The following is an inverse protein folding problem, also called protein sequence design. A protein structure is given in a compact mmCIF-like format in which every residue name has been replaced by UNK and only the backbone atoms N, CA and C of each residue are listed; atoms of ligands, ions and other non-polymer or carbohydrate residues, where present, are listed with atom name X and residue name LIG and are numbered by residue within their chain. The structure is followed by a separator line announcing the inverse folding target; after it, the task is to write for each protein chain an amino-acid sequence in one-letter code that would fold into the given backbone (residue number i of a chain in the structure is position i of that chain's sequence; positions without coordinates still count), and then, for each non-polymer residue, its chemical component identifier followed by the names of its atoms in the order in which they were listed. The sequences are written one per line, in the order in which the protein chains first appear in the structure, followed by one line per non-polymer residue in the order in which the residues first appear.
data_IF_424057941637
#
_entry.id   IF_424057941637
#
_cell.length_a   1.000
_cell.length_b   1.000
_cell.length_c   1.000
_cell.angle_alpha   90.00
_cell.angle_beta   90.00
_cell.angle_gamma   90.00
#
_symmetry.space_group_name_H-M   'P 1'
#
loop_
_entity.id
_entity.type
_entity.pdbx_description
1 polymer ?
#
# COMPACT_ATOMS: atom_id res chain seq x y z
N UNK A 1 -16.73 6.12 -9.51
CA UNK A 1 -16.35 5.23 -8.35
C UNK A 1 -16.39 5.73 -7.20
N UNK A 2 -16.61 4.92 -6.18
CA UNK A 2 -16.29 5.47 -4.94
C UNK A 2 -15.23 5.77 -4.31
N UNK A 3 -14.65 6.31 -3.31
CA UNK A 3 -13.11 6.33 -2.79
C UNK A 3 -12.70 5.24 -2.48
N UNK A 4 -13.35 4.33 -1.65
CA UNK A 4 -12.95 3.08 -1.19
C UNK A 4 -12.41 2.34 -2.64
N UNK A 5 -13.04 2.23 -3.47
CA UNK A 5 -12.89 1.44 -4.20
C UNK A 5 -11.72 1.72 -4.86
N UNK A 6 -11.31 2.94 -5.29
CA UNK A 6 -9.97 3.52 -5.65
C UNK A 6 -9.19 3.45 -4.91
N UNK A 7 -9.08 3.57 -3.79
CA UNK A 7 -7.69 2.95 -2.44
C UNK A 7 -7.87 1.29 -2.57
N UNK A 8 -8.88 1.10 -2.72
CA UNK A 8 -8.53 -0.59 -2.98
C UNK A 8 -8.09 -0.99 -4.19
N UNK A 9 -7.72 -0.51 -5.72
CA UNK A 9 -7.17 -0.50 -6.72
C UNK A 9 -5.80 -0.47 -6.34
N UNK A 10 -5.63 0.94 -5.85
CA UNK A 10 -3.88 1.86 -5.90
C UNK A 10 -3.13 0.58 -4.65
N UNK A 11 -4.22 0.32 -3.47
CA UNK A 11 -3.33 -0.56 -2.51
C UNK A 11 -3.49 -2.39 -3.41
N UNK A 12 -4.07 -2.61 -3.95
CA UNK A 12 -4.22 -3.89 -4.49
C UNK A 12 -3.15 -3.87 -5.15
N UNK A 13 -2.49 -3.05 -6.34
CA UNK A 13 -1.59 -2.97 -7.24
C UNK A 13 -0.09 -3.02 -6.43
N UNK A 14 0.37 -2.07 -5.97
CA UNK A 14 1.24 -1.87 -4.26
C UNK A 14 1.66 -3.58 -4.22
N UNK A 15 0.58 -3.97 -3.93
CA UNK A 15 0.59 -5.07 -3.40
C UNK A 15 1.00 -6.43 -4.34
N UNK A 16 0.57 -6.71 -5.13
CA UNK A 16 0.73 -7.04 -6.04
C UNK A 16 1.91 -7.33 -6.91
N UNK A 17 2.59 -6.33 -7.11
CA UNK A 17 4.24 -5.38 -7.60
C UNK A 17 4.87 -5.49 -6.45
N UNK A 18 4.36 -5.90 -4.89
CA UNK A 18 5.55 -6.44 -4.19
C UNK A 18 5.82 -7.52 -4.01
N UNK A 19 4.87 -8.41 -4.58
CA UNK A 19 4.79 -9.82 -4.19
C UNK A 19 5.61 -10.37 -5.70
N UNK A 20 5.32 -9.64 -7.01
CA UNK A 20 5.88 -10.20 -7.76
C UNK A 20 7.59 -9.51 -7.50
N UNK A 21 7.70 -9.18 -7.15
CA UNK A 21 8.98 -8.29 -6.98
C UNK A 21 10.01 -9.45 -5.47
N UNK A 22 9.34 -10.17 -4.90
CA UNK A 22 9.80 -11.17 -3.77
C UNK A 22 9.62 -10.11 -2.05
N UNK A 23 8.72 -9.43 -2.20
CA UNK A 23 9.06 -8.61 -0.39
C UNK A 23 7.57 -9.41 -0.22
N UNK A 24 7.76 -9.35 1.40
CA UNK A 24 6.85 -9.63 2.43
C UNK A 24 6.30 -8.44 2.85
N UNK A 25 5.20 -8.13 2.89
CA UNK A 25 4.42 -7.28 3.82
C UNK A 25 3.54 -7.53 4.73
N UNK A 26 3.92 -6.12 5.84
CA UNK A 26 3.93 -5.95 7.16
C UNK A 26 2.52 -5.23 7.30
N UNK A 27 1.78 -5.15 8.43
CA UNK A 27 0.64 -3.94 8.06
C UNK A 27 1.08 -3.42 9.40
N UNK A 28 1.15 -1.71 9.89
CA UNK A 28 0.95 -1.42 11.46
C UNK A 28 0.11 -0.29 11.25
N UNK A 29 -1.09 -0.72 11.96
CA UNK A 29 -1.76 0.33 12.29
C UNK A 29 -1.46 1.28 13.74
N UNK A 30 -1.40 2.23 13.34
CA UNK A 30 -0.70 3.48 13.75
C UNK A 30 0.98 2.99 14.14
N UNK A 31 1.33 2.88 15.74
CA UNK A 31 2.54 2.00 16.61
C UNK A 31 2.82 0.52 16.39
N UNK A 32 1.48 -0.23 16.46
CA UNK A 32 1.27 -1.10 16.74
C UNK A 32 1.07 -2.36 15.25
N UNK A 33 1.63 -3.19 15.29
CA UNK A 33 1.69 -4.26 14.09
C UNK A 33 0.72 -5.54 14.53
N UNK A 34 -0.27 -5.41 13.50
CA UNK A 34 -1.60 -5.78 13.19
C UNK A 34 -1.35 -6.70 12.46
N UNK A 35 -0.31 -7.17 11.05
CA UNK A 35 -0.07 -8.02 10.68
C UNK A 35 1.66 -8.30 10.23
N UNK A 36 2.17 -9.12 10.00
CA UNK A 36 3.75 -9.50 9.96
C UNK A 36 4.15 -10.62 8.97
N UNK A 37 4.86 -10.04 7.70
CA UNK A 37 5.58 -10.71 7.18
C UNK A 37 4.70 -11.75 6.09
N UNK A 38 3.02 -10.94 5.48
CA UNK A 38 2.26 -12.07 5.12
C UNK A 38 2.74 -12.01 3.36
N UNK A 39 2.42 -12.48 2.79
CA UNK A 39 2.69 -12.49 1.29
C UNK A 39 0.89 -12.61 0.79
N UNK A 40 -0.03 -13.00 1.68
CA UNK A 40 -1.66 -13.22 1.11
C UNK A 40 -2.14 -12.14 0.93
N UNK A 41 -2.28 -11.90 0.11
CA UNK A 41 -3.23 -10.32 -0.23
C UNK A 41 -4.53 -10.07 0.48
N UNK A 42 -5.36 -11.35 0.77
CA UNK A 42 -6.24 -11.48 1.47
C UNK A 42 -6.93 -11.76 2.74
N UNK A 43 -5.59 -11.63 3.00
CA UNK A 43 -4.73 -11.32 5.18
C UNK A 43 -4.55 -9.90 5.13
N UNK A 44 -3.77 -9.23 4.28
CA UNK A 44 -3.37 -8.05 4.72
C UNK A 44 -4.35 -7.46 4.53
N UNK A 45 -5.30 -7.50 3.33
CA UNK A 45 -6.40 -6.32 2.93
C UNK A 45 -7.65 -6.96 4.27
N UNK A 46 -7.52 -7.57 4.46
CA UNK A 46 -8.47 -8.02 5.99
C UNK A 46 -8.43 -7.28 7.06
N UNK A 47 -7.35 -6.64 7.72
CA UNK A 47 -6.62 -5.89 8.35
C UNK A 47 -6.64 -4.79 8.28
N UNK A 48 -6.83 -4.60 7.43
CA UNK A 48 -6.35 -2.90 7.03
C UNK A 48 -7.63 -2.13 7.39
N UNK A 49 -7.85 -0.55 7.09
CA UNK A 49 -9.19 0.06 7.37
C UNK A 49 -9.70 0.14 8.11
N UNK A 50 -8.82 -0.82 9.18
CA UNK A 50 -9.72 -0.30 11.12
C UNK A 50 -9.68 0.55 11.26
N UNK A 51 -8.75 1.64 10.83
CA UNK A 51 -8.54 3.13 11.22
C UNK A 51 -8.34 3.89 10.42
N UNK A 52 -8.12 5.38 10.30
CA UNK A 52 -7.81 6.28 9.16
C UNK A 52 -6.79 6.50 8.30
N UNK A 53 -5.53 5.24 8.82
CA UNK A 53 -4.21 5.09 7.91
C UNK A 53 -4.07 3.95 8.69
N UNK A 54 -3.09 3.77 7.93
CA UNK A 54 -2.08 2.31 7.70
C UNK A 54 -0.96 2.30 7.50
N UNK A 55 0.34 2.38 8.09
CA UNK A 55 1.64 1.62 7.27
C UNK A 55 1.95 0.56 6.88
N UNK A 56 2.11 0.05 5.65
CA UNK A 56 2.70 -1.37 4.63
C UNK A 56 4.24 -0.93 4.97
N UNK A 57 4.71 -2.02 5.51
CA UNK A 57 6.22 -1.98 5.67
C UNK A 57 6.56 -3.31 5.14
N UNK A 58 7.52 -3.03 4.19
CA UNK A 58 8.51 -4.10 2.73
C UNK A 58 9.63 -4.61 3.24
N UNK A 59 9.57 -6.14 3.16
CA UNK A 59 10.90 -6.40 3.35
C UNK A 59 11.43 -7.39 2.26
N UNK A 60 12.36 -7.28 1.74
CA UNK A 60 13.01 -8.64 1.01
C UNK A 60 13.67 -9.42 1.34
N UNK A 61 13.01 -10.43 1.82
CA UNK A 61 13.81 -11.56 2.43
C UNK A 61 15.32 -11.86 2.32
N UNK A 62 15.90 -11.94 0.94
CA UNK A 62 17.14 -12.36 0.52
C UNK A 62 18.04 -10.96 -0.07
N UNK A 63 17.73 -9.57 0.09
CA UNK A 63 18.73 -8.88 0.04
C UNK A 63 18.40 -7.79 1.51
N UNK A 64 17.46 -8.37 2.62
CA UNK A 64 18.04 -7.02 3.52
C UNK A 64 17.26 -5.98 2.96
N UNK A 65 16.80 -5.95 2.15
CA UNK A 65 16.02 -4.27 1.77
C UNK A 65 14.85 -4.29 2.59
N UNK A 66 14.43 -2.91 2.89
CA UNK A 66 13.03 -2.88 3.84
C UNK A 66 12.73 -0.99 2.75
N UNK A 67 11.57 -0.76 3.09
CA UNK A 67 10.94 0.36 2.86
C UNK A 67 9.64 0.21 3.63
N UNK A 68 8.89 1.56 3.46
CA UNK A 68 7.71 1.28 4.05
C UNK A 68 7.02 2.33 3.00
N UNK A 69 5.13 1.95 3.08
CA UNK A 69 4.49 3.30 2.41
C UNK A 69 3.59 3.57 3.39
N UNK A 70 2.69 5.16 4.10
CA UNK A 70 1.63 5.42 4.36
C UNK A 70 0.78 5.70 4.22
N UNK A 71 -0.26 5.10 4.05
CA UNK A 71 -1.41 4.71 3.51
C UNK A 71 -2.19 5.92 4.29
N UNK A 72 -3.31 6.90 3.63
CA UNK A 72 -4.39 7.66 4.36
C UNK A 72 -5.93 7.69 3.44
N UNK A 73 -6.68 7.25 4.73
CA UNK A 73 -8.08 6.95 3.96
C UNK A 73 -8.58 7.45 4.09
N UNK A 74 -9.82 8.09 3.10
CA UNK A 74 -10.58 9.19 2.68
C UNK A 74 -9.58 10.30 2.46
N UNK A 75 -8.38 10.19 1.64
CA UNK A 75 -7.87 11.46 1.05
C UNK A 75 -8.11 11.63 -0.29
N UNK A 76 -8.35 12.96 -0.31
CA UNK A 76 -9.00 13.93 -1.88
C UNK A 76 -10.05 12.61 -1.79
N UNK A 77 -10.15 12.16 -3.19
CA UNK A 77 -11.00 11.59 -4.01
C UNK A 77 -10.47 10.04 -3.82
N UNK A 78 -9.98 9.44 -3.00
CA UNK A 78 -9.21 8.09 -2.78
C UNK A 78 -7.93 7.91 -3.54
N UNK A 79 -7.51 8.80 -4.96
CA UNK A 79 -6.37 8.63 -5.62
C UNK A 79 -5.18 8.97 -4.52
N UNK A 80 -4.93 10.35 -3.53
CA UNK A 80 -4.20 10.40 -2.72
C UNK A 80 -4.18 9.32 -1.70
N UNK A 81 -4.39 8.02 -1.56
CA UNK A 81 -4.18 7.30 -0.35
C UNK A 81 -2.78 7.32 -0.47
N UNK A 82 -2.08 7.53 -1.10
CA UNK A 82 -0.43 6.86 -0.71
C UNK A 82 0.11 8.25 -0.64
N UNK A 83 0.15 8.87 1.14
CA UNK A 83 0.27 9.72 1.40
C UNK A 83 1.88 10.10 1.20
N UNK A 84 2.72 9.38 1.83
CA UNK A 84 4.13 9.06 2.36
C UNK A 84 4.88 7.86 1.55
N UNK A 85 6.08 7.95 1.67
CA UNK A 85 6.42 6.54 1.68
C UNK A 85 8.04 6.43 1.43
N UNK A 86 8.93 5.23 1.85
CA UNK A 86 10.38 5.75 2.25
C UNK A 86 10.65 5.32 0.49
N UNK A 87 11.92 6.71 0.29
CA UNK A 87 12.16 6.85 -1.01
C UNK A 87 13.02 5.64 -1.73
N UNK A 88 13.42 4.20 -0.93
CA UNK A 88 13.96 3.27 -1.49
C UNK A 88 13.05 2.47 -1.89
N UNK A 89 11.48 2.49 -1.97
CA UNK A 89 10.46 2.00 -2.60
C UNK A 89 9.87 2.75 -4.26
N UNK A 90 10.07 3.73 -4.19
CA UNK A 90 10.28 4.48 -5.49
C UNK A 90 9.94 3.56 -6.72
N UNK A 91 10.62 3.21 -7.15
CA UNK A 91 10.42 2.24 -8.38
C UNK A 91 9.14 0.96 -8.26
N UNK A 92 9.05 0.82 -6.85
CA UNK A 92 7.96 -0.07 -6.81
C UNK A 92 7.16 0.30 -7.01
N UNK A 93 6.69 1.93 -6.82
CA UNK A 93 5.51 2.18 -6.22
C UNK A 93 4.97 3.22 -7.76
N UNK A 94 5.94 3.20 -8.98
CA UNK A 94 5.50 3.39 -9.80
C UNK A 94 4.49 3.41 -10.72
N UNK A 95 4.57 1.66 -10.84
CA UNK A 95 3.04 1.14 -11.24
C UNK A 95 1.38 1.94 -10.37
N UNK A 96 1.52 1.55 -9.43
CA UNK A 96 0.46 2.18 -8.34
C UNK A 96 0.07 4.02 -8.66
N UNK A 97 1.36 5.12 -8.62
CA UNK A 97 1.89 6.12 -8.86
C UNK A 97 0.59 6.61 -9.89
N UNK A 98 0.78 6.12 -11.34
CA UNK A 98 0.44 5.82 -12.80
C UNK A 98 -1.52 5.40 -12.56
N UNK A 99 -1.29 4.67 -12.21
CA UNK A 99 -2.80 4.22 -11.52
C UNK A 99 -3.39 5.44 -10.72
N UNK A 100 -3.14 6.15 -10.16
CA UNK A 100 -3.78 7.21 -9.12
C UNK A 100 -3.85 8.02 -9.88
N UNK A 101 -2.83 8.69 -10.95
CA UNK A 101 -3.23 9.41 -11.47
C UNK A 101 -4.16 9.47 -12.66
N UNK A 102 -4.14 8.31 -13.29
CA UNK A 102 -5.50 7.75 -14.57
C UNK A 102 -6.51 7.85 -13.46
N UNK A 103 -6.93 7.32 -12.20
CA UNK A 103 -7.98 7.22 -11.38
C UNK A 103 -8.42 8.30 -11.50
N UNK A 104 -7.56 9.62 -10.49
CA UNK A 104 -8.12 11.12 -10.65
C UNK A 104 -8.28 12.23 -11.70
N UNK A 105 -7.76 11.47 -12.85
CA UNK A 105 -8.54 12.17 -13.91
C UNK A 105 -10.26 12.08 -14.52
N UNK A 106 -10.52 10.60 -13.94
CA UNK A 106 -12.12 10.36 -14.37
C UNK A 106 -12.61 10.42 -13.08
N UNK A 107 -12.57 10.43 -11.77
CA UNK A 107 -12.76 10.82 -10.58
C UNK A 107 -13.90 12.29 -10.82
#
# INVERSE_FOLDING_TARGET
MDTRDIELQIITLILADAFAAGYVVSVKDGHDWVLRESTDQDEILGVMFTSGHDVLSFKHPHTGFHGWVKLVYGNGDGSEVVADSSPALQSLLDGATNLADELAAVA
#
